data_IF_530362246813
#
_entry.id   IF_530362246813
#
_cell.length_a   1.000
_cell.length_b   1.000
_cell.length_c   1.000
_cell.angle_alpha   90.00
_cell.angle_beta   90.00
_cell.angle_gamma   90.00
#
_symmetry.space_group_name_H-M   'P 1'
#
loop_
_entity.id
_entity.type
_entity.pdbx_description
1 polymer ?
#
# COMPACT_ATOMS: atom_id res chain seq x y z
N UNK A 1 10.16 17.57 17.08
CA UNK A 1 10.71 17.20 16.09
C UNK A 1 9.65 15.92 15.81
N UNK A 2 8.73 16.05 15.47
CA UNK A 2 7.78 15.35 14.86
C UNK A 2 7.95 13.88 14.14
N UNK A 3 7.83 12.61 15.02
CA UNK A 3 8.41 11.29 14.39
C UNK A 3 6.97 10.20 14.12
N UNK A 4 7.06 9.96 12.82
CA UNK A 4 6.34 8.88 12.58
C UNK A 4 6.16 7.72 12.64
N UNK A 5 5.39 7.02 13.00
CA UNK A 5 5.34 5.32 12.74
C UNK A 5 4.47 4.17 13.34
N UNK A 6 4.32 4.01 13.96
CA UNK A 6 3.21 2.56 14.00
C UNK A 6 1.89 2.57 13.95
N UNK A 7 1.30 3.64 13.92
CA UNK A 7 -0.22 3.47 13.44
C UNK A 7 -0.72 3.59 12.00
N UNK A 8 0.32 4.25 11.33
CA UNK A 8 0.35 4.02 9.90
C UNK A 8 0.98 2.48 9.13
N UNK A 9 1.78 2.26 9.65
CA UNK A 9 2.26 0.63 9.45
C UNK A 9 1.32 -0.59 10.47
N UNK A 10 0.88 -0.46 11.38
CA UNK A 10 -0.10 -1.53 11.96
C UNK A 10 -1.32 -1.49 10.90
N UNK A 11 -1.69 -0.02 10.43
CA UNK A 11 -3.31 -0.23 9.85
C UNK A 11 -2.70 -0.70 8.17
N UNK A 12 -1.47 -0.39 7.77
CA UNK A 12 -1.01 -1.43 6.41
C UNK A 12 -0.83 -2.74 6.61
N UNK A 13 -0.76 -3.17 8.01
CA UNK A 13 -0.28 -4.43 7.89
C UNK A 13 -0.62 -5.43 7.27
N UNK A 14 -0.27 -6.24 5.94
CA UNK A 14 -1.50 -6.76 5.27
C UNK A 14 -2.30 -6.50 4.21
N UNK A 15 -2.09 -4.88 4.27
CA UNK A 15 -2.99 -4.25 3.33
C UNK A 15 -2.26 -3.76 1.56
N UNK A 16 -0.84 -3.82 1.28
CA UNK A 16 0.09 -3.78 0.30
C UNK A 16 1.15 -3.60 1.33
N UNK A 17 2.44 -4.24 0.39
CA UNK A 17 3.90 -4.15 0.68
C UNK A 17 4.21 -2.64 0.28
N UNK A 18 3.77 -1.73 1.38
CA UNK A 18 4.41 -0.01 1.30
C UNK A 18 6.11 -0.61 1.74
N UNK A 19 6.60 -0.27 0.79
CA UNK A 19 8.14 -0.23 0.94
C UNK A 19 8.46 0.69 2.20
N UNK A 20 8.92 0.38 3.20
CA UNK A 20 8.89 1.38 4.44
C UNK A 20 10.29 2.80 4.04
N UNK A 21 9.86 3.44 3.01
CA UNK A 21 10.41 4.73 2.47
C UNK A 21 10.03 5.56 1.92
N UNK A 22 8.57 4.98 1.40
CA UNK A 22 8.00 6.16 0.68
C UNK A 22 6.38 6.78 0.81
N UNK A 23 5.93 6.29 2.47
CA UNK A 23 5.01 6.57 3.08
C UNK A 23 4.33 7.46 3.67
N UNK A 24 4.99 9.01 3.62
CA UNK A 24 4.69 10.15 3.87
C UNK A 24 3.83 10.87 3.20
N UNK A 25 3.80 10.57 1.93
CA UNK A 25 3.09 11.78 0.80
C UNK A 25 2.12 10.47 0.05
N UNK A 26 1.35 10.10 0.67
CA UNK A 26 0.43 8.96 0.26
C UNK A 26 -1.05 9.16 0.68
N UNK A 27 -1.10 9.29 2.25
CA UNK A 27 -2.50 9.67 3.04
C UNK A 27 -3.15 10.54 1.85
N UNK A 28 -4.16 10.57 2.12
CA UNK A 28 -5.26 11.65 1.54
C UNK A 28 -4.62 11.57 -0.08
N UNK A 29 -4.38 11.13 -0.29
CA UNK A 29 -3.77 10.36 -1.82
C UNK A 29 -4.53 9.86 -2.94
N UNK A 30 -5.43 10.13 -3.90
CA UNK A 30 -5.87 8.91 -4.72
C UNK A 30 -4.70 8.51 -5.85
N UNK A 31 -4.97 7.30 -6.36
CA UNK A 31 -3.70 6.80 -6.31
C UNK A 31 -4.52 6.11 -7.98
N UNK A 32 -3.48 5.99 -9.02
CA UNK A 32 -3.98 5.32 -10.26
C UNK A 32 -2.97 4.30 -10.18
N UNK A 33 -3.64 3.32 -10.43
CA UNK A 33 -2.99 1.51 -10.44
C UNK A 33 -3.03 1.12 -12.13
N UNK A 34 -1.92 1.06 -13.06
CA UNK A 34 -1.69 0.62 -13.77
C UNK A 34 -1.78 -1.03 -13.65
N UNK A 35 -2.17 -1.63 -14.00
CA UNK A 35 -2.17 -3.62 -13.56
C UNK A 35 -1.50 -4.08 -15.53
N UNK A 36 -0.60 -4.73 -14.66
CA UNK A 36 0.11 -5.72 -16.26
C UNK A 36 -0.11 -6.61 -16.29
N UNK A 37 -1.13 -6.97 -17.30
CA UNK A 37 -1.04 -8.78 -17.32
C UNK A 37 -1.33 -9.94 -16.13
N UNK A 38 -2.77 -9.26 -15.39
CA UNK A 38 -2.69 -10.29 -14.90
C UNK A 38 -3.18 -11.79 -15.49
N UNK A 39 -2.54 -12.56 -15.11
CA UNK A 39 -2.88 -14.01 -15.75
C UNK A 39 -3.69 -14.71 -14.04
N UNK A 40 -4.79 -14.87 -14.49
CA UNK A 40 -5.74 -15.13 -13.63
C UNK A 40 -6.27 -16.58 -14.54
N UNK A 41 -5.62 -17.60 -14.16
CA UNK A 41 -6.70 -18.62 -14.55
C UNK A 41 -8.16 -18.84 -14.20
N UNK A 42 -9.10 -18.95 -15.02
CA UNK A 42 -10.07 -18.50 -14.72
C UNK A 42 -11.13 -17.54 -14.97
N UNK A 43 -12.73 -18.25 -15.61
CA UNK A 43 -13.71 -17.33 -16.21
C UNK A 43 -14.02 -16.35 -14.70
N UNK A 44 -14.71 -15.50 -15.00
CA UNK A 44 -15.03 -14.28 -14.13
C UNK A 44 -16.17 -14.47 -13.63
N UNK A 45 -16.89 -15.10 -12.38
CA UNK A 45 -18.29 -15.25 -11.92
C UNK A 45 -17.57 -14.94 -10.05
N UNK A 46 -19.02 -14.28 -9.64
CA UNK A 46 -18.62 -14.21 -8.14
C UNK A 46 -17.94 -15.60 -7.32
N UNK A 47 -17.87 -16.44 -7.72
CA UNK A 47 -16.83 -17.43 -7.14
C UNK A 47 -15.75 -17.28 -6.97
N UNK A 48 -15.06 -16.64 -7.67
CA UNK A 48 -13.40 -16.44 -7.69
C UNK A 48 -12.93 -15.67 -6.35
N UNK A 49 -13.77 -15.47 -5.37
CA UNK A 49 -13.53 -15.16 -3.85
C UNK A 49 -12.89 -16.24 -3.07
N UNK A 50 -11.43 -16.34 -2.77
CA UNK A 50 -10.61 -17.28 -1.92
C UNK A 50 -9.02 -17.66 -2.97
N UNK A 51 -9.17 -16.92 -4.15
CA UNK A 51 -8.42 -17.48 -5.18
C UNK A 51 -7.07 -16.78 -5.41
N UNK A 52 -6.07 -17.92 -5.31
CA UNK A 52 -4.75 -16.70 -5.85
C UNK A 52 -4.51 -15.62 -7.12
N UNK A 53 -4.43 -14.56 -7.24
CA UNK A 53 -4.08 -14.06 -8.61
C UNK A 53 -2.79 -13.53 -7.56
N UNK A 54 -2.22 -13.02 -9.38
CA UNK A 54 -0.58 -13.14 -9.55
C UNK A 54 -0.62 -12.12 -10.22
N UNK A 55 -0.36 -10.63 -10.00
CA UNK A 55 -0.45 -9.32 -10.73
C UNK A 55 0.90 -8.88 -10.50
N UNK A 56 0.93 -7.99 -12.02
CA UNK A 56 2.44 -6.87 -11.95
C UNK A 56 1.40 -5.75 -11.53
N UNK A 57 1.98 -4.65 -11.24
CA UNK A 57 1.43 -3.17 -11.38
C UNK A 57 2.54 -2.18 -11.71
N UNK A 58 2.10 -0.94 -11.38
CA UNK A 58 2.36 -0.03 -11.09
C UNK A 58 1.41 0.98 -10.51
N UNK A 59 1.74 1.71 -9.28
CA UNK A 59 1.08 2.48 -8.72
C UNK A 59 1.87 4.22 -9.21
N UNK A 60 0.92 4.96 -9.36
CA UNK A 60 1.25 6.61 -9.96
C UNK A 60 0.22 7.41 -8.96
N UNK A 61 1.38 8.28 -8.54
CA UNK A 61 0.33 9.55 -7.53
C UNK A 61 -0.25 10.33 -8.52
N UNK A 62 -1.17 11.72 -8.20
CA UNK A 62 -2.35 12.43 -9.26
C UNK A 62 -0.72 13.29 -10.25
N UNK A 63 0.23 12.99 -9.48
CA UNK A 63 1.77 14.64 -9.96
C UNK A 63 2.07 14.09 -11.47
N UNK A 64 1.70 12.26 -11.39
CA UNK A 64 2.31 11.45 -12.16
C UNK A 64 3.79 10.55 -11.69
N UNK A 65 3.98 10.77 -10.33
CA UNK A 65 4.80 10.25 -9.83
C UNK A 65 4.55 8.90 -9.99
N UNK A 66 6.15 8.02 -9.80
CA UNK A 66 6.00 6.50 -9.70
C UNK A 66 5.98 6.29 -8.15
N UNK A 67 5.13 5.53 -7.30
CA UNK A 67 5.29 5.40 -6.44
C UNK A 67 5.80 4.01 -5.70
N UNK A 68 5.07 2.75 -6.39
CA UNK A 68 5.72 1.60 -6.73
C UNK A 68 5.38 1.00 -7.23
N UNK A 69 6.20 0.23 -8.11
CA UNK A 69 6.24 -0.65 -9.17
C UNK A 69 6.61 -2.24 -8.43
N UNK A 70 6.27 -3.52 -9.68
CA UNK A 70 6.75 -4.50 -9.49
C UNK A 70 7.04 -4.94 -10.66
N UNK A 71 7.18 -4.21 -11.93
CA UNK A 71 7.49 -4.65 -13.39
C UNK A 71 8.31 -5.31 -13.17
N UNK A 72 9.76 -4.45 -12.86
CA UNK A 72 10.92 -5.39 -13.14
C UNK A 72 11.24 -6.57 -12.00
N UNK A 73 10.21 -7.48 -11.40
CA UNK A 73 10.53 -7.96 -10.17
C UNK A 73 9.39 -9.08 -10.38
N UNK A 74 9.17 -10.00 -9.28
CA UNK A 74 7.90 -11.05 -8.94
C UNK A 74 6.74 -10.39 -8.80
N UNK A 75 6.16 -10.64 -9.61
CA UNK A 75 4.38 -10.82 -9.57
C UNK A 75 4.29 -10.68 -7.84
N UNK A 76 3.33 -9.75 -7.58
CA UNK A 76 2.39 -9.69 -6.48
C UNK A 76 1.53 -11.03 -6.38
N UNK A 77 1.19 -11.68 -5.46
CA UNK A 77 0.90 -12.90 -5.14
C UNK A 77 0.14 -12.90 -3.89
N UNK A 78 -1.30 -12.69 -3.87
CA UNK A 78 -2.11 -12.48 -2.80
C UNK A 78 -3.61 -13.18 -2.83
N UNK A 79 -4.45 -13.62 -2.01
CA UNK A 79 -5.75 -14.57 -2.17
C UNK A 79 -6.64 -13.20 -1.83
N UNK A 80 -7.53 -13.01 -3.15
CA UNK A 80 -8.69 -12.46 -2.60
C UNK A 80 -9.58 -12.33 -2.06
N UNK A 81 -10.26 -11.72 -1.04
CA UNK A 81 -11.15 -11.52 -0.24
C UNK A 81 -10.49 -11.91 1.33
N UNK A 82 -9.20 -11.58 1.48
CA UNK A 82 -8.17 -11.90 2.43
C UNK A 82 -7.94 -10.96 2.84
N UNK A 83 -8.33 -9.61 2.20
CA UNK A 83 -8.31 -8.37 3.00
C UNK A 83 -6.49 -7.99 2.23
N UNK A 84 -5.83 -8.66 2.26
CA UNK A 84 -4.33 -8.65 1.52
C UNK A 84 -3.74 -7.30 1.14
N UNK A 85 -4.72 -6.81 0.40
CA UNK A 85 -4.45 -5.59 -0.59
C UNK A 85 -5.81 -4.25 -0.32
N UNK A 86 -5.06 -3.11 -0.47
CA UNK A 86 -5.88 -2.12 -0.69
C UNK A 86 -7.19 -2.59 -1.12
N UNK A 87 -9.08 -2.21 -1.05
CA UNK A 87 -10.06 -2.39 -1.07
C UNK A 87 -9.99 -2.23 -2.68
N UNK A 88 -9.80 -0.62 -3.10
CA UNK A 88 -9.52 -0.63 -4.27
C UNK A 88 -8.99 -1.30 -5.44
N UNK A 89 -7.87 -1.86 -5.06
CA UNK A 89 -6.87 -2.38 -5.51
C UNK A 89 -7.67 -4.09 -6.07
N UNK A 90 -7.87 -4.88 -4.87
CA UNK A 90 -8.61 -6.02 -4.96
C UNK A 90 -10.17 -6.00 -5.60
N UNK A 91 -10.77 -5.18 -5.81
CA UNK A 91 -11.86 -4.41 -6.60
C UNK A 91 -11.43 -4.45 -8.33
N UNK A 92 -10.73 -3.68 -8.49
CA UNK A 92 -9.92 -3.63 -9.80
C UNK A 92 -9.65 -4.62 -10.81
N UNK A 93 -8.73 -5.68 -9.80
CA UNK A 93 -8.51 -7.00 -9.89
C UNK A 93 -9.35 -8.20 -10.33
N UNK A 94 -10.57 -7.88 -9.23
CA UNK A 94 -12.09 -8.79 -9.65
C UNK A 94 -12.75 -8.47 -10.68
N UNK A 95 -12.59 -7.42 -11.11
CA UNK A 95 -12.96 -6.70 -12.58
C UNK A 95 -12.59 -7.07 -13.97
N UNK A 96 -11.13 -6.99 -13.70
CA UNK A 96 -10.50 -7.44 -14.49
C UNK A 96 -10.34 -9.02 -15.65
N UNK A 97 -10.34 -9.10 -16.86
CA UNK A 97 -10.42 -10.44 -17.56
C UNK A 97 -8.97 -10.39 -17.61
N UNK A 98 -8.53 -12.37 -17.00
CA UNK A 98 -7.12 -12.41 -17.18
C UNK A 98 -6.56 -11.99 -18.44
N UNK A 99 -5.38 -11.31 -18.64
CA UNK A 99 -4.31 -11.32 -19.99
C UNK A 99 -4.84 -9.64 -19.91
N UNK A 100 -5.47 -8.75 -18.95
CA UNK A 100 -5.81 -7.28 -19.95
C UNK A 100 -4.86 -6.49 -18.83
N UNK A 101 -4.61 -5.28 -19.51
CA UNK A 101 -3.94 -4.26 -19.04
C UNK A 101 -4.89 -3.26 -18.78
N UNK A 102 -5.18 -2.89 -17.61
CA UNK A 102 -6.21 -1.49 -17.07
C UNK A 102 -5.52 -0.61 -16.12
N UNK A 103 -5.50 0.76 -16.39
CA UNK A 103 -5.36 1.73 -15.54
C UNK A 103 -6.72 2.19 -14.87
N UNK A 104 -6.62 2.05 -13.51
CA UNK A 104 -7.90 2.73 -12.63
C UNK A 104 -7.08 3.37 -11.66
N UNK A 105 -8.32 4.14 -11.47
CA UNK A 105 -8.58 5.31 -10.59
C UNK A 105 -8.93 4.61 -9.16
N UNK A 106 -8.09 5.11 -8.28
CA UNK A 106 -8.69 4.30 -6.53
C UNK A 106 -8.82 5.88 -5.76
N UNK A 107 -9.43 5.85 -5.39
CA UNK A 107 -9.85 7.20 -4.52
C UNK A 107 -8.75 6.97 -2.95
N UNK A 108 -8.28 8.18 -2.52
CA UNK A 108 -7.84 7.79 -0.91
C UNK A 108 -8.38 6.95 -0.20
N UNK A 109 -9.98 7.08 0.33
CA UNK A 109 -11.39 6.17 0.80
C UNK A 109 -10.72 4.76 0.64
N UNK A 110 -10.42 4.36 -0.84
CA UNK A 110 -10.34 3.05 -1.07
C UNK A 110 -8.77 2.44 -1.31
N UNK A 111 -8.11 3.24 -0.94
CA UNK A 111 -6.51 3.03 -1.13
C UNK A 111 -5.92 3.45 0.53
N UNK A 112 -5.17 4.50 1.00
CA UNK A 112 -4.49 4.72 2.44
C UNK A 112 -5.27 5.35 3.50
N UNK A 113 -6.44 5.48 2.85
CA UNK A 113 -7.40 6.59 3.61
C UNK A 113 -6.99 8.03 3.63
N UNK A 114 -7.58 8.81 4.83
CA UNK A 114 -7.33 9.95 5.03
C UNK A 114 -5.96 9.86 5.68
N UNK A 115 -5.20 11.00 5.65
CA UNK A 115 -4.56 11.64 6.43
C UNK A 115 -5.10 11.66 7.71
N UNK A 116 -4.31 10.90 9.42
CA UNK A 116 -4.86 10.72 10.54
C UNK A 116 -4.15 11.68 11.56
N UNK A 117 -4.24 12.65 12.05
CA UNK A 117 -3.75 13.55 13.06
C UNK A 117 -3.74 13.18 14.33
N UNK A 118 -4.18 12.25 14.49
CA UNK A 118 -4.14 11.27 15.96
C UNK A 118 -3.31 10.50 15.97
N UNK A 119 -2.66 9.79 14.78
CA UNK A 119 -1.49 8.95 14.37
C UNK A 119 0.03 9.91 14.63
N UNK A 120 0.09 11.19 14.75
CA UNK A 120 1.03 11.74 15.05
C UNK A 120 0.80 12.08 16.52
N UNK A 121 2.41 11.25 17.01
CA UNK A 121 2.74 11.16 18.61
C UNK A 121 3.72 12.07 18.68
N UNK A 122 3.94 12.71 19.58
CA UNK A 122 5.16 13.73 19.83
C UNK A 122 5.66 12.92 21.26
N UNK A 123 7.33 12.33 20.85
CA UNK A 123 7.98 11.33 22.34
C UNK A 123 9.08 12.96 22.43
N UNK A 124 9.62 12.51 23.62
CA UNK A 124 10.23 13.60 23.91
C UNK A 124 11.98 12.64 23.20
N UNK A 125 12.51 13.15 23.50
CA UNK A 125 13.93 12.75 22.71
C UNK A 125 14.92 11.94 23.48
N UNK A 126 14.37 12.13 25.29
CA UNK A 126 15.19 10.82 26.12
C UNK A 126 14.73 9.64 26.01
N UNK A 127 13.66 9.18 25.43
CA UNK A 127 13.02 8.06 24.51
C UNK A 127 13.34 7.20 23.77
N UNK A 128 14.80 8.25 23.02
CA UNK A 128 15.58 7.33 21.62
C UNK A 128 16.64 7.46 22.24
N UNK A 129 17.52 6.31 21.93
CA UNK A 129 19.01 6.14 22.08
C UNK A 129 19.67 7.42 21.98
N UNK A 130 20.65 8.23 23.01
CA UNK A 130 22.03 9.06 22.15
C UNK A 130 22.69 8.96 21.47
N UNK A 131 23.08 7.61 21.15
CA UNK A 131 24.08 6.99 20.11
C UNK A 131 23.14 6.76 18.70
N UNK A 132 21.68 7.23 18.69
CA UNK A 132 21.49 7.03 17.75
C UNK A 132 21.30 8.49 16.70
N UNK A 133 21.62 8.47 15.61
CA UNK A 133 21.90 9.98 14.48
C UNK A 133 20.37 9.99 14.19
N UNK A 134 19.38 10.77 14.23
CA UNK A 134 18.20 11.11 13.87
C UNK A 134 18.35 11.94 12.39
N UNK A 135 17.72 11.11 11.76
CA UNK A 135 17.23 11.64 9.98
C UNK A 135 15.84 11.88 10.06
N UNK A 136 15.42 13.14 9.28
CA UNK A 136 14.13 13.31 8.65
C UNK A 136 13.79 12.15 7.71
N UNK A 137 12.77 11.50 7.99
CA UNK A 137 12.24 10.24 7.76
C UNK A 137 12.80 8.90 7.75
N UNK A 138 13.66 9.17 8.90
CA UNK A 138 13.89 7.76 9.63
C UNK A 138 13.14 6.81 10.25
N UNK A 139 12.94 5.71 10.04
CA UNK A 139 12.23 4.49 10.77
C UNK A 139 12.53 4.16 12.22
N UNK A 140 11.29 4.53 13.41
CA UNK A 140 11.82 4.18 14.30
C UNK A 140 10.68 3.35 15.20
N UNK A 141 11.18 1.91 15.52
CA UNK A 141 10.13 1.34 16.71
C UNK A 141 10.21 1.89 17.37
N UNK A 142 9.55 2.25 18.43
CA UNK A 142 9.40 2.91 19.86
C UNK A 142 8.44 1.48 20.40
N UNK A 143 9.22 1.13 21.51
CA UNK A 143 8.06 0.21 22.36
C UNK A 143 6.85 1.14 22.84
N UNK A 144 5.74 0.94 22.80
CA UNK A 144 4.40 1.32 23.67
C UNK A 144 4.26 0.87 24.75
N UNK A 145 4.36 0.67 26.17
CA UNK A 145 4.04 0.17 27.39
C UNK A 145 2.36 0.14 27.25
#
# INVERSE_FOLDING_TARGET
MIFYYESIYEMCKGIFPLRPQKTSNIFSKNVFIIFNNPKREGKMDLENFGKTAKVYYTVRLEDGTVFDSNFDSEPLIFITGANQVIPGFEKAVLEMAPGTTKTVKITSEEAYGPYNEELITTIDRSFIPEDLNLQIGQYLSIPTD
#
